data_IF_005483800272
#
_entry.id   IF_005483800272
#
_cell.length_a   1.000
_cell.length_b   1.000
_cell.length_c   1.000
_cell.angle_alpha   90.00
_cell.angle_beta   90.00
_cell.angle_gamma   90.00
#
_symmetry.space_group_name_H-M   'P 1'
#
loop_
_entity.id
_entity.type
_entity.pdbx_description
1 polymer ?
#
# COMPACT_ATOMS: atom_id res chain seq x y z
N UNK A 1 -22.51 1.23 31.35
CA UNK A 1 -21.27 1.56 31.54
C UNK A 1 -20.69 1.85 29.74
N UNK A 2 -20.76 2.30 29.36
CA UNK A 2 -20.92 2.84 28.05
C UNK A 2 -19.76 2.01 27.22
N UNK A 3 -20.52 1.30 26.31
CA UNK A 3 -19.93 0.42 24.55
C UNK A 3 -19.76 1.98 24.20
N UNK A 4 -18.45 2.06 23.50
CA UNK A 4 -18.08 3.57 22.49
C UNK A 4 -18.64 2.83 21.38
N UNK A 5 -19.04 3.32 20.88
CA UNK A 5 -19.36 2.65 19.20
C UNK A 5 -17.88 2.70 18.92
N UNK A 6 -17.77 1.27 18.39
CA UNK A 6 -16.27 1.25 17.78
C UNK A 6 -17.04 1.53 15.93
N UNK A 7 -16.87 2.96 15.80
CA UNK A 7 -17.18 3.72 14.73
C UNK A 7 -15.90 4.46 14.11
N UNK A 8 -15.05 3.62 13.92
CA UNK A 8 -13.76 3.78 13.22
C UNK A 8 -13.97 2.52 12.60
N UNK A 9 -14.17 2.13 11.29
CA UNK A 9 -13.90 1.01 10.95
C UNK A 9 -12.89 1.41 10.06
N UNK A 10 -11.89 0.11 10.85
CA UNK A 10 -10.54 0.06 10.72
C UNK A 10 -10.03 -0.55 9.45
N UNK A 11 -9.53 -0.01 8.17
CA UNK A 11 -9.22 -0.77 7.11
C UNK A 11 -7.61 -0.79 7.01
N UNK A 12 -7.26 -2.64 6.78
CA UNK A 12 -5.98 -2.81 6.65
C UNK A 12 -5.71 -2.99 5.15
N UNK A 13 -4.57 -2.45 4.96
CA UNK A 13 -3.79 -2.05 3.87
C UNK A 13 -2.42 -2.86 3.60
N UNK A 14 -2.72 -3.93 2.47
CA UNK A 14 -1.31 -4.35 2.82
C UNK A 14 -0.31 -3.73 1.79
N UNK A 15 0.76 -3.29 1.26
CA UNK A 15 1.45 -2.80 0.86
C UNK A 15 3.00 -3.32 0.44
N UNK A 16 2.85 -3.57 -1.35
CA UNK A 16 4.00 -4.87 -1.37
C UNK A 16 4.76 -3.86 -2.45
N UNK A 17 5.92 -4.05 -2.27
CA UNK A 17 7.21 -3.22 -2.98
C UNK A 17 7.53 -4.62 -3.99
N UNK A 18 7.53 -3.89 -5.58
CA UNK A 18 7.93 -4.61 -6.26
C UNK A 18 9.53 -4.27 -6.50
N UNK A 19 10.45 -4.47 -6.32
CA UNK A 19 11.42 -3.73 -6.99
C UNK A 19 11.76 -4.18 -7.75
N UNK A 20 12.87 -3.75 -8.95
CA UNK A 20 13.08 -4.13 -10.19
C UNK A 20 13.92 -5.26 -9.72
N UNK A 21 14.22 -6.06 -11.31
CA UNK A 21 14.40 -7.71 -10.77
C UNK A 21 16.00 -7.55 -10.86
N UNK A 22 17.00 -6.74 -11.11
CA UNK A 22 18.17 -6.35 -10.62
C UNK A 22 18.31 -5.83 -9.27
N UNK A 23 17.31 -5.69 -8.15
CA UNK A 23 17.66 -5.25 -6.78
C UNK A 23 17.90 -6.48 -6.12
N UNK A 24 19.32 -6.60 -5.44
CA UNK A 24 19.75 -7.04 -4.66
C UNK A 24 18.67 -6.84 -3.15
N UNK A 25 18.84 -8.46 -1.97
CA UNK A 25 18.00 -8.48 -0.84
C UNK A 25 18.56 -6.65 -0.33
N UNK A 26 19.31 -6.69 0.15
CA UNK A 26 19.95 -5.68 0.59
C UNK A 26 19.52 -3.72 0.32
N UNK A 27 19.36 -4.01 -1.44
CA UNK A 27 18.57 -2.74 -2.10
C UNK A 27 17.26 -2.73 -1.77
N UNK A 28 16.37 -4.06 -1.72
CA UNK A 28 15.03 -4.04 -1.54
C UNK A 28 14.57 -3.60 0.29
N UNK A 29 15.94 -4.53 1.35
CA UNK A 29 15.34 -3.95 2.55
C UNK A 29 15.15 -2.97 2.76
N UNK A 30 16.60 -1.77 2.07
CA UNK A 30 16.57 -0.02 2.55
C UNK A 30 15.47 0.19 1.98
N UNK A 31 14.65 0.03 0.79
CA UNK A 31 13.64 0.77 0.07
C UNK A 31 12.58 0.29 1.01
N UNK A 32 12.66 -0.81 1.36
CA UNK A 32 10.88 -1.10 2.50
C UNK A 32 11.26 -0.52 3.98
N UNK A 33 12.72 -0.27 4.70
CA UNK A 33 12.59 0.38 5.50
C UNK A 33 12.62 2.17 5.13
N UNK A 34 13.02 2.34 3.99
CA UNK A 34 12.47 4.15 3.63
C UNK A 34 11.01 3.94 3.20
N UNK A 35 10.32 3.32 2.44
CA UNK A 35 8.88 3.43 2.67
C UNK A 35 8.03 3.56 3.54
N UNK A 36 8.56 2.42 4.45
CA UNK A 36 7.71 2.51 6.27
C UNK A 36 7.97 4.27 6.39
N UNK A 37 9.50 4.33 6.77
CA UNK A 37 9.21 5.77 7.15
C UNK A 37 8.53 6.31 6.54
N UNK A 38 8.39 6.53 5.29
CA UNK A 38 7.58 7.79 4.50
C UNK A 38 6.11 7.85 5.31
N UNK A 39 5.64 6.71 5.17
CA UNK A 39 4.39 5.79 5.47
C UNK A 39 3.66 6.53 7.14
N UNK A 40 4.93 6.25 7.62
CA UNK A 40 4.73 6.65 9.43
C UNK A 40 4.64 8.46 9.45
N UNK A 41 4.80 8.68 8.17
CA UNK A 41 4.36 10.47 8.38
C UNK A 41 2.77 10.78 7.96
N UNK A 42 2.42 9.76 7.28
CA UNK A 42 0.73 9.67 7.18
C UNK A 42 0.45 9.38 8.56
N UNK A 43 -1.10 10.23 8.59
CA UNK A 43 -2.26 9.81 9.86
C UNK A 43 -2.47 8.06 10.11
N UNK A 44 -1.51 7.25 10.26
CA UNK A 44 -2.01 5.55 10.13
C UNK A 44 -2.02 4.97 11.27
N UNK A 45 -3.43 4.58 11.78
CA UNK A 45 -3.37 3.48 13.08
C UNK A 45 -1.52 2.68 13.40
N UNK A 46 -1.59 2.17 12.78
CA UNK A 46 -0.38 1.36 12.36
C UNK A 46 0.23 0.92 11.43
N UNK A 47 1.79 0.22 11.37
CA UNK A 47 2.27 0.05 10.40
C UNK A 47 3.09 -1.28 10.66
N UNK A 48 3.04 -2.36 10.23
CA UNK A 48 3.55 -3.72 10.18
C UNK A 48 4.27 -4.18 9.30
N UNK A 49 5.81 -4.84 9.42
CA UNK A 49 6.34 -5.69 7.95
C UNK A 49 5.96 -6.89 8.10
N UNK A 50 5.35 -6.94 6.65
CA UNK A 50 4.71 -8.35 6.85
C UNK A 50 5.79 -9.16 5.90
N UNK A 51 5.98 -10.74 6.20
CA UNK A 51 6.97 -11.26 5.21
C UNK A 51 5.85 -11.37 4.22
N UNK A 52 6.39 -11.29 2.71
CA UNK A 52 6.07 -11.66 1.31
C UNK A 52 4.47 -13.18 1.11
N UNK A 53 3.27 -12.47 1.37
CA UNK A 53 2.98 -13.65 0.98
C UNK A 53 2.52 -13.75 -0.53
N UNK A 54 1.49 -14.93 -1.24
CA UNK A 54 1.22 -15.37 -2.11
C UNK A 54 1.23 -14.35 -2.88
N UNK A 55 1.78 -14.18 -3.92
CA UNK A 55 1.87 -13.07 -5.35
C UNK A 55 0.12 -13.20 -5.95
N UNK A 56 -0.25 -12.26 -5.99
CA UNK A 56 -1.76 -11.74 -6.50
C UNK A 56 -1.56 -12.65 -7.61
N UNK A 57 -2.32 -13.64 -8.11
CA UNK A 57 -3.33 -14.62 -8.73
C UNK A 57 -3.14 -13.67 -10.34
N UNK A 58 -1.93 -13.36 -11.18
CA UNK A 58 -1.48 -13.09 -12.21
C UNK A 58 -0.24 -11.61 -12.24
N UNK A 59 0.23 -12.04 -11.43
CA UNK A 59 2.01 -11.23 -11.21
C UNK A 59 2.98 -12.01 -11.96
N UNK A 60 3.40 -11.28 -13.08
CA UNK A 60 4.63 -11.89 -13.65
C UNK A 60 5.86 -11.58 -12.69
N UNK A 61 6.28 -11.74 -11.56
CA UNK A 61 7.24 -11.27 -10.70
C UNK A 61 7.81 -11.93 -9.72
N UNK A 62 9.46 -11.46 -8.86
CA UNK A 62 9.71 -12.44 -8.31
C UNK A 62 9.31 -13.26 -7.66
N UNK A 63 9.87 -14.36 -6.53
CA UNK A 63 9.27 -15.04 -5.62
C UNK A 63 8.34 -14.65 -4.97
N UNK A 64 7.06 -15.00 -4.17
CA UNK A 64 6.40 -13.97 -3.08
C UNK A 64 7.45 -14.31 -1.99
N UNK A 65 8.20 -15.18 -1.35
CA UNK A 65 9.05 -15.47 -0.42
C UNK A 65 9.63 -14.12 -0.04
N UNK A 66 10.47 -13.66 -1.63
CA UNK A 66 11.34 -12.30 -1.81
C UNK A 66 11.03 -11.17 -1.69
N UNK A 67 9.75 -10.67 -1.68
CA UNK A 67 8.44 -9.58 -1.39
C UNK A 67 8.40 -9.06 -0.20
N UNK A 68 8.99 -8.00 -0.19
CA UNK A 68 8.39 -6.89 1.29
C UNK A 68 7.12 -6.44 0.91
N UNK A 69 6.95 -6.93 2.50
CA UNK A 69 5.12 -6.18 2.32
C UNK A 69 4.72 -5.33 3.99
N UNK A 70 4.29 -4.68 3.84
CA UNK A 70 3.81 -3.34 4.89
C UNK A 70 2.34 -3.64 4.74
N UNK A 71 1.80 -4.19 6.34
CA UNK A 71 0.74 -4.05 7.05
C UNK A 71 0.17 -2.48 7.35
N UNK A 72 -0.73 -1.89 6.54
CA UNK A 72 -0.61 -0.54 7.54
C UNK A 72 -2.39 -0.49 7.71
N UNK A 73 -2.79 -0.11 9.06
CA UNK A 73 -4.02 -0.08 9.25
C UNK A 73 -4.19 1.74 9.80
N UNK A 74 -5.34 1.64 9.29
CA UNK A 74 -6.15 3.64 9.46
C UNK A 74 -7.62 3.51 8.95
N UNK A 75 -8.08 4.65 9.79
CA UNK A 75 -9.76 4.78 9.91
C UNK A 75 -9.97 5.05 8.03
N UNK A 76 -11.14 4.17 7.89
CA UNK A 76 -12.15 4.69 7.24
C UNK A 76 -12.26 6.01 6.55
N UNK A 77 -12.65 6.98 7.41
CA UNK A 77 -13.64 8.08 7.52
C UNK A 77 -12.38 9.12 7.16
N UNK A 78 -11.53 9.22 6.90
CA UNK A 78 -10.20 10.41 7.13
C UNK A 78 -9.75 10.70 5.88
N UNK A 79 -10.10 9.95 4.68
CA UNK A 79 -9.06 10.12 3.68
C UNK A 79 -7.62 10.17 3.47
N UNK A 80 -7.41 9.04 5.04
CA UNK A 80 -6.01 8.94 4.99
C UNK A 80 -5.57 7.89 3.87
N UNK A 81 -6.49 6.99 3.49
CA UNK A 81 -6.21 5.98 2.04
C UNK A 81 -5.66 7.11 1.11
N UNK A 82 -6.26 8.03 0.71
CA UNK A 82 -5.69 9.13 -0.56
C UNK A 82 -4.56 9.36 -0.53
N UNK A 83 -4.01 9.74 0.70
CA UNK A 83 -3.15 10.62 1.51
C UNK A 83 -1.79 9.34 1.83
N UNK A 84 -2.28 7.83 2.04
CA UNK A 84 -1.43 7.06 1.74
C UNK A 84 -0.45 6.88 0.31
N UNK A 85 -1.64 6.84 -0.76
CA UNK A 85 -1.44 6.42 -2.20
C UNK A 85 -1.04 7.61 -2.58
N UNK A 86 -1.01 8.70 -1.95
CA UNK A 86 0.03 9.90 -2.66
C UNK A 86 1.19 10.17 -1.88
N UNK A 87 1.60 9.38 -1.01
CA UNK A 87 2.98 9.29 -0.39
C UNK A 87 3.42 8.17 -1.23
N UNK A 88 2.48 6.90 -1.50
CA UNK A 88 3.78 5.59 -2.09
C UNK A 88 3.47 6.02 -3.61
N UNK A 89 3.14 7.42 -4.27
CA UNK A 89 3.13 7.57 -5.41
C UNK A 89 3.75 8.56 -5.74
N UNK A 90 4.04 9.36 -4.56
CA UNK A 90 5.37 10.57 -4.90
C UNK A 90 6.94 9.91 -4.29
N UNK A 91 6.99 8.51 -3.78
CA UNK A 91 8.22 7.62 -3.26
C UNK A 91 8.61 7.12 -4.21
N UNK A 92 7.31 6.30 -5.40
CA UNK A 92 7.73 5.87 -6.72
C UNK A 92 8.41 6.48 -7.82
N UNK A 93 7.28 8.15 -7.62
CA UNK A 93 8.21 8.79 -8.95
C UNK A 93 9.69 9.09 -8.49
N UNK A 94 10.00 9.57 -7.19
CA UNK A 94 11.59 9.89 -6.41
C UNK A 94 12.34 8.36 -6.66
N UNK A 95 11.91 7.24 -7.26
CA UNK A 95 12.77 6.23 -7.06
C UNK A 95 12.67 5.50 -8.34
N UNK A 96 13.17 6.61 -9.65
CA UNK A 96 13.58 6.78 -10.94
C UNK A 96 12.21 5.46 -12.24
N UNK A 97 11.01 5.42 -11.43
CA UNK A 97 9.90 4.35 -11.85
C UNK A 97 10.35 3.56 -11.98
N UNK A 98 11.21 2.24 -12.04
CA UNK A 98 11.25 1.14 -11.96
C UNK A 98 10.96 0.06 -11.01
N UNK A 99 10.24 0.80 -9.87
CA UNK A 99 9.74 -0.12 -9.04
C UNK A 99 8.13 0.17 -8.95
N UNK A 100 7.57 -1.06 -8.17
CA UNK A 100 6.19 -1.09 -8.63
C UNK A 100 5.50 -1.40 -7.27
N UNK A 101 4.58 -0.79 -6.50
CA UNK A 101 4.00 -1.22 -5.40
C UNK A 101 2.47 -1.06 -5.92
N UNK A 102 2.12 -2.83 -5.35
CA UNK A 102 0.94 -3.12 -5.32
C UNK A 102 0.31 -3.41 -3.68
N UNK A 103 -0.95 -2.35 -3.91
CA UNK A 103 -1.61 -2.13 -2.88
C UNK A 103 -3.14 -3.06 -2.53
N UNK A 104 -3.52 -3.93 -1.42
CA UNK A 104 -4.23 -4.51 -1.72
C UNK A 104 -5.41 -4.92 -0.22
N UNK A 105 -6.27 -4.33 -0.68
CA UNK A 105 -7.42 -4.13 0.81
C UNK A 105 -8.59 -4.97 0.79
N UNK A 106 -8.55 -5.86 1.21
CA UNK A 106 -9.90 -6.50 1.16
C UNK A 106 -10.32 -7.98 0.54
N UNK A 107 -9.15 -8.11 -0.18
CA UNK A 107 -8.66 -8.81 -1.40
C UNK A 107 -8.78 -8.04 -3.04
N UNK A 108 -9.32 -6.70 -2.78
CA UNK A 108 -9.23 -5.99 -4.32
C UNK A 108 -7.41 -5.35 -3.79
N UNK A 109 -6.85 -5.67 -5.23
CA UNK A 109 -5.62 -5.05 -5.39
C UNK A 109 -5.91 -3.85 -6.64
N UNK A 110 -4.49 -2.94 -6.10
CA UNK A 110 -4.39 -1.95 -7.13
C UNK A 110 -3.07 -1.68 -7.36
N UNK A 111 -2.51 -0.97 -8.64
CA UNK A 111 -0.94 -1.14 -8.73
C UNK A 111 -0.95 0.01 -9.39
N UNK A 112 0.08 1.00 -8.51
CA UNK A 112 0.38 2.03 -8.04
C UNK A 112 1.06 2.67 -9.45
N UNK A 113 1.84 1.62 -10.35
CA UNK A 113 3.02 1.74 -11.54
C UNK A 113 2.81 2.73 -12.84
N UNK A 114 1.41 2.31 -12.89
CA UNK A 114 0.66 2.56 -14.09
C UNK A 114 -0.21 3.49 -14.56
N UNK A 115 -0.61 4.05 -13.57
CA UNK A 115 -1.86 4.84 -13.80
C UNK A 115 -1.30 6.26 -13.80
N UNK A 116 -2.05 6.87 -14.81
CA UNK A 116 -1.51 8.46 -14.53
C UNK A 116 -2.32 9.15 -13.48
N UNK A 117 -1.77 10.59 -13.14
CA UNK A 117 -2.67 11.11 -12.02
C UNK A 117 -4.06 11.31 -12.46
N UNK A 118 -4.49 11.44 -13.26
CA UNK A 118 -5.89 11.38 -13.54
C UNK A 118 -6.75 10.16 -13.64
N UNK A 119 -6.25 9.25 -14.13
CA UNK A 119 -6.98 7.87 -14.15
C UNK A 119 -6.68 7.23 -12.64
N UNK A 120 -5.42 7.42 -11.80
CA UNK A 120 -5.51 7.02 -10.28
C UNK A 120 -6.73 8.03 -8.95
N UNK A 121 -6.80 9.11 -9.63
CA UNK A 121 -8.12 9.51 -8.72
C UNK A 121 -9.23 8.84 -8.76
N UNK A 122 -9.82 8.61 -9.59
CA UNK A 122 -10.71 7.74 -10.05
C UNK A 122 -10.98 6.40 -9.52
N UNK A 123 -9.72 5.59 -9.91
CA UNK A 123 -9.33 4.40 -9.03
C UNK A 123 -9.64 4.30 -7.80
N UNK A 124 -8.83 5.20 -6.85
CA UNK A 124 -8.39 5.19 -5.69
C UNK A 124 -10.32 5.68 -5.13
N UNK A 125 -10.89 6.94 -5.88
CA UNK A 125 -12.27 6.80 -5.39
C UNK A 125 -13.10 5.71 -5.40
N UNK A 126 -12.88 4.89 -6.62
CA UNK A 126 -14.05 3.67 -6.57
C UNK A 126 -13.72 2.78 -6.04
N UNK A 127 -12.23 2.74 -5.26
CA UNK A 127 -11.88 1.54 -4.44
C UNK A 127 -12.11 1.86 -3.25
N UNK A 128 -12.09 3.12 -2.68
CA UNK A 128 -12.30 3.78 -1.57
C UNK A 128 -13.88 3.81 -1.02
N UNK A 129 -14.47 3.73 -2.37
CA UNK A 129 -16.65 3.71 -2.27
C UNK A 129 -16.70 2.22 -2.21
N UNK A 130 -15.87 1.23 -2.32
CA UNK A 130 -16.11 0.04 -2.59
C UNK A 130 -15.67 -0.54 -0.67
N UNK A 131 -15.09 -0.06 -0.38
CA UNK A 131 -14.30 -0.53 0.84
C UNK A 131 -14.85 0.33 2.32
N UNK A 132 -15.41 1.63 1.84
CA UNK A 132 -15.61 2.68 2.93
C UNK A 132 -17.44 2.60 2.82
N UNK A 133 -17.99 1.63 2.84
CA UNK A 133 -19.39 1.55 2.20
C UNK A 133 -20.08 0.44 2.88
N UNK A 134 -19.13 -0.59 3.97
CA UNK A 134 -19.89 -1.91 4.90
C UNK A 134 -20.27 -1.27 6.05
#
# INVERSE_FOLDING_TARGET
>A
MNERPDADGVIRARVELWPDSEADIDLRDRLIRRLRGELNLVDVDSIRTALGGPAPDGAKGPDPVTLGALLVAFSASGGVFTALVGVLQDWLSRQSGRHRIVVTIAGDSIELDRASAGERRELINAFIKRHSGG
#
